data_IF_009686377820
#
_entry.id   IF_009686377820
#
_cell.length_a   1.000
_cell.length_b   1.000
_cell.length_c   1.000
_cell.angle_alpha   90.00
_cell.angle_beta   90.00
_cell.angle_gamma   90.00
#
_symmetry.space_group_name_H-M   'P 1'
#
loop_
_entity.id
_entity.type
_entity.pdbx_description
1 polymer ?
#
# COMPACT_ATOMS: atom_id res chain seq x y z
N UNK A 1 48.49 43.26 20.40
CA UNK A 1 48.04 42.87 21.74
C UNK A 1 47.40 41.52 21.95
N UNK A 2 47.85 40.75 23.07
CA UNK A 2 47.64 39.50 23.00
C UNK A 2 46.53 39.15 24.00
N UNK A 3 45.36 38.85 23.17
CA UNK A 3 44.06 38.16 23.72
C UNK A 3 44.59 37.46 25.03
N UNK A 4 44.72 37.29 26.20
CA UNK A 4 44.65 36.40 27.04
C UNK A 4 43.57 35.59 27.26
N UNK A 5 43.88 34.17 26.98
CA UNK A 5 43.03 33.49 26.92
C UNK A 5 42.59 33.28 28.57
N UNK A 6 41.34 33.54 29.14
CA UNK A 6 40.83 32.92 30.30
C UNK A 6 41.44 31.19 30.28
N UNK A 7 41.63 31.10 31.30
CA UNK A 7 42.19 29.82 32.01
C UNK A 7 40.40 28.96 32.09
N UNK A 8 40.42 28.29 31.55
CA UNK A 8 39.24 27.21 31.64
C UNK A 8 39.10 26.59 32.66
N UNK A 9 38.31 27.10 33.95
CA UNK A 9 37.96 25.96 34.64
C UNK A 9 37.59 24.43 34.41
N UNK A 10 37.62 23.74 34.65
CA UNK A 10 37.29 22.19 34.38
C UNK A 10 35.71 22.34 34.81
N UNK A 11 34.94 21.93 33.54
CA UNK A 11 33.43 21.94 33.87
C UNK A 11 32.62 21.02 35.38
N UNK A 12 32.16 21.90 36.40
CA UNK A 12 31.20 21.21 37.32
C UNK A 12 30.41 20.06 37.20
N UNK A 13 30.54 19.76 38.09
CA UNK A 13 29.73 18.16 38.10
C UNK A 13 28.18 18.23 37.42
N UNK A 14 27.62 19.61 37.78
CA UNK A 14 26.35 19.96 37.78
C UNK A 14 26.25 20.33 35.52
N UNK A 15 27.22 20.74 35.74
CA UNK A 15 27.36 21.24 34.31
C UNK A 15 27.44 20.32 33.30
N UNK A 16 28.25 19.42 33.50
CA UNK A 16 28.09 18.07 32.82
C UNK A 16 27.78 16.84 33.00
N UNK A 17 26.38 17.17 34.11
CA UNK A 17 25.21 16.51 33.64
C UNK A 17 24.09 17.61 33.18
N UNK A 18 23.82 18.60 33.11
CA UNK A 18 22.85 19.33 32.52
C UNK A 18 23.32 18.93 30.86
N UNK A 19 24.52 19.13 30.70
CA UNK A 19 25.00 18.83 29.42
C UNK A 19 24.23 17.53 28.76
N UNK A 20 24.61 16.63 29.95
CA UNK A 20 24.08 15.20 29.40
C UNK A 20 22.41 14.87 28.73
N UNK A 21 22.10 15.59 29.77
CA UNK A 21 20.42 15.54 29.50
C UNK A 21 19.75 15.74 28.56
N UNK A 22 20.46 17.29 27.61
CA UNK A 22 20.13 18.13 26.00
C UNK A 22 21.00 17.33 25.58
N UNK A 23 21.75 16.34 25.55
CA UNK A 23 22.80 15.87 24.26
C UNK A 23 21.92 14.90 23.63
N UNK A 24 21.26 14.77 22.03
CA UNK A 24 20.61 14.14 21.56
C UNK A 24 21.09 12.73 21.10
N UNK A 25 22.34 13.13 21.08
CA UNK A 25 23.37 11.69 20.40
C UNK A 25 23.23 10.47 21.46
N UNK A 26 23.81 9.44 20.87
CA UNK A 26 23.65 8.07 20.92
C UNK A 26 24.65 8.01 22.16
N UNK A 27 24.40 7.01 23.52
CA UNK A 27 25.12 7.06 24.07
C UNK A 27 27.07 5.45 23.89
N UNK A 28 27.43 6.11 24.15
CA UNK A 28 28.79 4.90 23.73
C UNK A 28 29.23 4.42 24.42
N UNK A 29 29.46 4.55 25.71
CA UNK A 29 30.22 4.19 27.00
C UNK A 29 29.88 4.04 28.16
N UNK A 30 29.88 2.93 28.68
CA UNK A 30 29.43 3.07 30.37
C UNK A 30 29.55 3.85 30.90
N UNK A 31 30.19 4.85 31.11
CA UNK A 31 30.51 5.99 31.55
C UNK A 31 29.50 7.57 30.92
N UNK A 32 29.17 7.71 29.38
CA UNK A 32 28.09 8.13 29.22
C UNK A 32 26.49 7.96 29.52
N UNK A 33 26.34 6.14 29.84
CA UNK A 33 25.45 6.15 30.05
C UNK A 33 24.97 5.93 31.74
N UNK A 34 26.07 6.32 32.57
CA UNK A 34 26.03 6.68 33.98
C UNK A 34 25.71 8.34 34.07
N UNK A 35 26.26 8.97 33.13
CA UNK A 35 25.87 10.49 33.41
C UNK A 35 24.86 10.85 33.08
N UNK A 36 24.12 10.09 31.69
CA UNK A 36 22.78 10.81 31.27
C UNK A 36 21.86 10.09 32.74
N UNK A 37 22.22 8.66 33.05
CA UNK A 37 21.11 8.53 34.14
C UNK A 37 21.13 8.96 35.39
N UNK A 38 22.98 9.71 36.01
CA UNK A 38 22.23 10.40 36.99
C UNK A 38 21.81 12.06 36.56
N UNK A 39 21.70 12.23 35.84
CA UNK A 39 20.87 13.41 35.23
C UNK A 39 19.73 13.47 34.92
N UNK A 40 19.13 12.36 34.63
CA UNK A 40 17.99 12.29 34.75
C UNK A 40 17.11 11.34 36.18
N UNK A 41 17.95 11.64 36.99
CA UNK A 41 17.50 11.58 38.78
C UNK A 41 17.39 10.03 38.39
N UNK A 42 18.50 8.73 38.36
CA UNK A 42 18.21 7.21 38.49
C UNK A 42 19.44 7.34 39.00
N UNK A 43 19.32 6.31 40.28
CA UNK A 43 20.85 6.02 41.23
C UNK A 43 21.93 5.86 40.62
N UNK A 44 23.18 5.83 41.54
CA UNK A 44 24.07 6.14 40.60
C UNK A 44 24.98 4.86 40.32
N UNK A 45 24.76 3.67 40.61
CA UNK A 45 24.67 2.47 39.65
C UNK A 45 24.04 2.00 38.36
N UNK A 46 22.61 2.81 38.82
CA UNK A 46 21.93 2.56 36.98
C UNK A 46 22.70 3.17 36.03
N UNK A 47 22.39 2.60 34.63
CA UNK A 47 22.49 3.82 33.15
C UNK A 47 21.81 3.73 32.47
N UNK A 48 21.82 4.71 31.46
CA UNK A 48 20.74 4.96 30.45
C UNK A 48 21.60 4.48 29.03
N UNK A 49 20.94 3.63 28.62
CA UNK A 49 21.37 3.45 27.10
C UNK A 49 20.71 4.29 25.80
N UNK A 50 21.03 5.49 25.51
CA UNK A 50 20.30 6.19 24.37
C UNK A 50 20.69 5.53 22.92
N UNK A 51 19.20 5.70 22.34
CA UNK A 51 19.59 5.26 20.72
C UNK A 51 18.34 6.33 20.18
N UNK A 52 19.21 6.88 18.98
CA UNK A 52 18.73 7.55 17.96
C UNK A 52 18.01 6.66 16.73
N UNK A 53 16.90 7.23 16.79
CA UNK A 53 15.92 6.36 15.45
C UNK A 53 15.56 7.22 14.55
N UNK A 54 16.08 7.16 12.98
CA UNK A 54 15.14 8.01 12.43
C UNK A 54 14.25 7.40 11.75
N UNK A 55 13.02 8.11 11.93
CA UNK A 55 11.81 7.44 11.43
C UNK A 55 10.62 8.61 10.91
N UNK A 56 10.22 8.45 9.96
CA UNK A 56 9.91 9.37 8.62
C UNK A 56 10.38 10.53 8.40
N UNK A 57 11.70 10.40 8.60
CA UNK A 57 12.89 11.97 8.27
C UNK A 57 13.21 12.86 9.93
N UNK A 58 11.87 11.95 10.81
CA UNK A 58 12.44 12.68 12.01
C UNK A 58 13.35 12.06 13.05
N UNK A 59 13.97 12.31 13.49
CA UNK A 59 14.65 11.64 14.91
C UNK A 59 13.91 11.60 16.28
N UNK A 60 14.33 10.28 16.27
CA UNK A 60 13.01 10.03 17.64
C UNK A 60 14.46 8.96 18.83
N UNK A 61 14.24 9.47 19.89
CA UNK A 61 15.15 9.23 20.79
C UNK A 61 14.22 8.15 21.46
N UNK A 62 14.88 7.21 21.77
CA UNK A 62 14.84 6.06 23.02
C UNK A 62 16.00 5.59 23.96
N UNK A 63 15.40 5.84 25.21
CA UNK A 63 16.08 5.62 26.23
C UNK A 63 15.54 4.36 26.39
N UNK A 64 16.98 3.50 26.82
CA UNK A 64 16.87 2.16 27.77
C UNK A 64 17.11 1.78 28.80
N UNK A 65 16.87 2.00 30.04
CA UNK A 65 16.98 2.06 31.45
C UNK A 65 17.74 0.91 31.70
N UNK A 66 18.97 0.68 32.51
CA UNK A 66 19.49 -0.76 33.11
C UNK A 66 19.55 -0.06 34.38
N UNK A 67 19.53 -1.76 35.05
CA UNK A 67 19.81 -1.50 36.44
C UNK A 67 20.40 -2.98 36.80
N UNK A 68 21.75 -2.95 37.79
CA UNK A 68 22.35 -4.21 38.30
C UNK A 68 21.90 -4.48 39.22
N UNK A 69 21.32 -4.99 39.79
CA UNK A 69 20.82 -5.70 41.53
C UNK A 69 21.11 -6.76 41.81
N UNK A 70 22.13 -7.19 42.96
CA UNK A 70 22.07 -8.50 43.66
C UNK A 70 23.40 -8.05 44.04
N UNK A 71 24.15 -8.80 45.45
CA UNK A 71 24.90 -8.99 45.75
C UNK A 71 26.23 -9.90 45.27
N UNK A 72 25.94 -10.37 44.61
CA UNK A 72 26.54 -11.82 43.86
C UNK A 72 26.26 -12.05 42.22
N UNK A 73 26.86 -12.41 41.58
CA UNK A 73 26.80 -12.63 40.23
C UNK A 73 25.54 -13.38 39.58
N UNK A 74 25.32 -14.29 40.81
CA UNK A 74 23.95 -15.43 40.45
C UNK A 74 22.59 -14.45 40.83
N UNK A 75 23.03 -13.49 42.16
CA UNK A 75 21.56 -12.60 42.50
C UNK A 75 21.60 -11.41 41.16
N UNK A 76 22.23 -11.33 40.28
CA UNK A 76 22.42 -10.06 39.23
C UNK A 76 20.82 -9.98 38.60
N UNK A 77 20.20 -9.69 38.89
CA UNK A 77 18.38 -9.17 37.52
C UNK A 77 19.41 -8.20 37.36
N UNK A 78 19.15 -8.47 36.00
CA UNK A 78 18.59 -6.98 35.25
C UNK A 78 18.10 -6.52 34.95
N UNK A 79 17.15 -5.56 35.52
CA UNK A 79 16.01 -5.08 35.09
C UNK A 79 16.19 -3.85 34.08
N UNK A 80 15.33 -3.73 33.38
CA UNK A 80 15.46 -2.67 32.41
C UNK A 80 14.01 -1.91 31.93
N UNK A 81 14.10 -1.14 31.94
CA UNK A 81 12.58 0.19 31.61
C UNK A 81 13.00 0.64 30.50
N UNK A 82 11.54 0.79 29.51
CA UNK A 82 11.49 1.99 28.40
C UNK A 82 10.64 3.14 28.50
N UNK A 83 9.92 3.31 29.68
CA UNK A 83 9.05 4.22 30.29
C UNK A 83 9.99 5.09 31.84
N UNK A 84 10.44 6.21 31.73
CA UNK A 84 11.18 6.94 32.69
C UNK A 84 10.00 6.81 33.99
N UNK A 85 8.89 6.83 33.53
CA UNK A 85 7.84 6.92 35.11
C UNK A 85 8.07 6.23 35.67
N UNK A 86 7.77 5.35 35.09
CA UNK A 86 8.04 3.87 35.89
C UNK A 86 9.31 3.43 36.35
N UNK A 87 10.42 4.10 35.74
CA UNK A 87 11.94 3.50 36.09
C UNK A 87 12.49 4.42 37.37
N UNK A 88 11.83 5.64 37.42
CA UNK A 88 11.72 6.83 38.79
C UNK A 88 11.31 6.57 39.85
N UNK A 89 9.74 5.72 39.19
CA UNK A 89 8.66 4.95 40.35
C UNK A 89 9.64 3.86 41.36
N UNK A 90 10.31 3.17 40.34
CA UNK A 90 11.01 2.11 40.71
C UNK A 90 12.27 2.33 41.50
N UNK A 91 12.99 3.48 41.01
CA UNK A 91 14.16 3.90 42.10
C UNK A 91 13.68 4.62 43.22
N UNK A 92 12.61 5.24 43.21
CA UNK A 92 12.24 5.80 44.86
C UNK A 92 11.70 4.27 45.84
N UNK A 93 11.20 3.47 44.92
CA UNK A 93 10.76 2.05 45.75
C UNK A 93 12.33 1.60 46.77
N UNK A 94 13.27 1.91 45.56
CA UNK A 94 14.43 0.91 45.95
C UNK A 94 15.47 1.90 47.14
N UNK A 95 14.96 3.28 47.07
CA UNK A 95 15.59 4.34 48.13
C UNK A 95 14.81 4.26 49.57
N UNK A 96 13.49 4.03 49.01
CA UNK A 96 12.78 3.76 50.53
C UNK A 96 12.96 2.06 51.03
N UNK A 97 12.56 1.13 50.37
CA UNK A 97 12.53 0.00 51.18
C UNK A 97 14.09 -0.93 50.89
N UNK A 98 14.60 -0.50 49.92
CA UNK A 98 16.20 -1.48 49.65
C UNK A 98 15.73 -2.58 48.62
N UNK A 99 14.56 -2.64 48.27
CA UNK A 99 14.16 -3.61 47.15
C UNK A 99 13.47 -3.57 46.31
N UNK A 100 13.15 -4.18 45.06
CA UNK A 100 12.14 -3.17 43.85
C UNK A 100 11.40 -4.54 43.32
N UNK A 101 10.26 -4.57 43.87
CA UNK A 101 9.28 -5.37 43.12
C UNK A 101 9.21 -5.28 41.49
N UNK A 102 9.63 -6.06 41.09
CA UNK A 102 9.40 -5.96 39.72
C UNK A 102 10.25 -5.25 38.41
N UNK A 103 10.00 -5.94 37.39
CA UNK A 103 10.55 -5.05 36.10
C UNK A 103 9.03 -4.45 35.58
N UNK A 104 9.07 -3.77 35.37
CA UNK A 104 8.30 -3.10 34.59
C UNK A 104 8.34 -2.82 32.99
N UNK A 105 8.98 -4.09 32.60
CA UNK A 105 8.78 -4.83 31.18
C UNK A 105 7.62 -4.61 30.80
N UNK A 106 6.56 -4.04 30.25
CA UNK A 106 5.48 -4.26 29.16
C UNK A 106 5.64 -6.29 29.32
N UNK A 107 5.23 -7.09 29.85
CA UNK A 107 5.88 -8.71 29.24
C UNK A 107 6.03 -8.30 27.69
N UNK A 108 7.29 -9.09 27.15
CA UNK A 108 8.01 -9.00 25.75
C UNK A 108 6.70 -9.69 25.00
N UNK A 109 6.14 -8.49 24.06
CA UNK A 109 5.56 -9.00 23.31
C UNK A 109 5.54 -9.80 22.21
N UNK A 110 5.53 -10.96 22.06
CA UNK A 110 5.91 -12.22 20.70
C UNK A 110 5.14 -11.36 19.90
N UNK A 111 6.41 -11.62 19.15
CA UNK A 111 6.28 -10.56 17.40
C UNK A 111 5.34 -11.27 16.83
N UNK A 112 5.55 -12.82 17.22
CA UNK A 112 4.91 -13.90 16.43
C UNK A 112 3.91 -14.57 16.67
N UNK A 113 3.30 -15.15 16.43
CA UNK A 113 2.11 -16.66 17.02
C UNK A 113 2.22 -17.72 16.11
N UNK A 114 1.96 -18.74 16.48
CA UNK A 114 1.78 -20.20 16.01
C UNK A 114 0.82 -20.44 14.65
N UNK A 115 1.46 -20.93 13.94
CA UNK A 115 1.09 -20.74 12.33
C UNK A 115 1.58 -19.80 11.65
N UNK A 116 2.19 -18.54 11.92
CA UNK A 116 2.55 -17.31 11.37
C UNK A 116 4.09 -17.90 9.87
N UNK A 117 3.50 -17.40 9.04
CA UNK A 117 4.07 -17.78 7.90
C UNK A 117 5.71 -16.51 7.94
N UNK A 118 6.67 -16.86 7.91
CA UNK A 118 8.00 -15.81 8.59
C UNK A 118 9.34 -16.59 7.31
N UNK A 119 10.19 -15.73 7.88
CA UNK A 119 11.39 -16.06 6.84
C UNK A 119 12.66 -15.84 8.12
N UNK A 120 13.33 -16.98 8.00
CA UNK A 120 14.36 -17.21 8.62
C UNK A 120 15.85 -17.07 8.19
N UNK A 121 16.39 -16.88 9.05
CA UNK A 121 18.30 -16.76 8.35
C UNK A 121 19.04 -17.83 8.76
N UNK A 122 19.20 -18.36 7.57
CA UNK A 122 20.08 -19.30 8.28
C UNK A 122 21.15 -19.69 7.15
N UNK A 123 22.42 -20.12 7.45
CA UNK A 123 23.56 -20.40 6.77
C UNK A 123 23.82 -18.68 5.40
N UNK A 124 23.63 -17.65 5.91
CA UNK A 124 23.36 -16.37 5.22
C UNK A 124 22.30 -16.41 4.08
N UNK A 125 21.43 -17.20 4.39
CA UNK A 125 20.45 -17.39 3.61
C UNK A 125 19.05 -16.98 4.49
N UNK A 126 17.47 -16.19 3.51
CA UNK A 126 16.69 -16.37 4.23
C UNK A 126 15.98 -17.51 3.46
N UNK A 127 14.78 -18.56 4.62
CA UNK A 127 14.27 -19.23 4.19
C UNK A 127 12.99 -19.59 4.91
N UNK A 128 12.06 -19.39 3.97
CA UNK A 128 10.49 -19.67 4.56
C UNK A 128 10.01 -20.73 4.97
N UNK A 129 9.47 -20.47 6.48
CA UNK A 129 9.44 -21.55 7.35
C UNK A 129 7.97 -21.10 8.14
N UNK A 130 7.09 -22.13 8.63
CA UNK A 130 6.36 -21.68 9.53
C UNK A 130 6.26 -21.69 11.27
N UNK A 131 5.55 -20.90 12.17
CA UNK A 131 6.16 -21.16 13.48
C UNK A 131 5.57 -22.48 13.88
N UNK A 132 5.79 -22.98 14.82
CA UNK A 132 5.10 -24.05 15.44
C UNK A 132 4.96 -24.17 17.09
N UNK A 133 6.03 -23.84 17.59
CA UNK A 133 6.03 -23.13 18.97
C UNK A 133 6.49 -22.15 19.21
N UNK A 134 6.15 -21.47 20.76
CA UNK A 134 6.65 -20.04 21.16
C UNK A 134 7.36 -20.62 22.28
N UNK A 135 8.91 -20.10 22.60
CA UNK A 135 9.10 -20.52 24.14
C UNK A 135 10.09 -19.19 24.89
N UNK A 136 9.01 -18.70 25.53
CA UNK A 136 9.61 -17.45 26.41
C UNK A 136 10.97 -17.79 27.35
N UNK A 137 11.46 -17.06 27.10
CA UNK A 137 13.21 -17.86 28.30
C UNK A 137 13.71 -16.31 28.24
N UNK A 138 13.48 -15.77 29.77
CA UNK A 138 13.90 -14.48 30.58
C UNK A 138 12.88 -13.49 29.44
N UNK A 139 13.69 -12.22 29.51
CA UNK A 139 13.45 -11.38 28.23
C UNK A 139 13.11 -11.47 26.81
N UNK A 140 13.26 -12.51 26.40
CA UNK A 140 12.74 -13.07 24.56
C UNK A 140 12.18 -13.98 24.70
N UNK A 141 11.49 -13.83 23.63
CA UNK A 141 10.76 -15.68 22.68
C UNK A 141 11.57 -16.06 21.95
N UNK A 142 11.99 -17.62 21.81
CA UNK A 142 12.06 -18.46 21.04
C UNK A 142 11.33 -18.75 20.22
N UNK A 143 11.30 -18.95 18.75
CA UNK A 143 10.54 -19.73 18.10
C UNK A 143 10.62 -21.31 17.49
N UNK A 144 10.13 -22.21 17.52
CA UNK A 144 10.23 -23.60 16.64
C UNK A 144 9.55 -23.42 15.58
N UNK A 145 10.23 -23.19 14.56
CA UNK A 145 10.13 -23.09 13.40
C UNK A 145 9.86 -24.43 12.27
N UNK A 146 8.99 -24.82 11.24
CA UNK A 146 9.42 -25.73 10.26
C UNK A 146 9.40 -25.40 8.84
N UNK A 147 10.26 -25.24 8.55
CA UNK A 147 10.87 -25.42 6.81
C UNK A 147 10.00 -25.64 6.03
N UNK A 148 9.62 -24.67 5.38
CA UNK A 148 8.86 -25.64 3.50
C UNK A 148 9.25 -26.34 2.82
N UNK A 149 10.83 -25.83 2.44
CA UNK A 149 11.36 -26.82 1.11
C UNK A 149 10.90 -27.86 1.93
N UNK A 150 11.99 -28.33 3.18
CA UNK A 150 11.98 -29.98 3.09
C UNK A 150 11.50 -30.36 4.56
N UNK A 151 10.50 -30.04 4.92
CA UNK A 151 10.15 -30.28 6.10
C UNK A 151 10.73 -30.28 7.62
N UNK A 152 12.61 -29.79 7.15
CA UNK A 152 12.65 -29.80 8.52
C UNK A 152 12.48 -28.77 9.42
N UNK A 153 12.79 -28.73 11.16
CA UNK A 153 12.76 -28.14 12.22
C UNK A 153 13.54 -28.03 13.04
N UNK A 154 13.50 -26.63 13.21
CA UNK A 154 14.79 -25.82 13.50
C UNK A 154 13.85 -25.50 15.20
N UNK A 155 14.38 -25.90 16.23
CA UNK A 155 14.03 -25.06 17.59
C UNK A 155 15.12 -23.84 18.16
N UNK A 156 14.67 -23.07 19.17
CA UNK A 156 15.36 -22.13 19.81
C UNK A 156 15.48 -21.25 18.68
N UNK A 157 15.37 -20.30 17.77
CA UNK A 157 15.56 -19.93 16.87
C UNK A 157 15.06 -18.39 17.45
N UNK A 158 15.68 -16.88 17.22
CA UNK A 158 15.86 -16.04 17.89
C UNK A 158 14.90 -14.96 17.20
N UNK A 159 14.51 -13.99 17.88
CA UNK A 159 13.60 -12.81 16.69
C UNK A 159 14.55 -12.59 16.06
N UNK A 160 15.72 -12.17 16.12
CA UNK A 160 16.66 -11.20 15.35
C UNK A 160 16.93 -12.16 14.20
N UNK A 161 16.62 -13.66 14.11
CA UNK A 161 16.63 -14.25 12.69
C UNK A 161 15.70 -14.40 12.38
N UNK A 162 14.51 -14.12 12.56
CA UNK A 162 13.15 -14.06 11.72
C UNK A 162 12.81 -12.74 11.39
N UNK A 163 12.36 -12.86 10.46
CA UNK A 163 11.57 -11.90 9.97
C UNK A 163 10.04 -12.13 9.24
N UNK A 164 9.00 -11.21 8.68
CA UNK A 164 7.79 -11.33 8.34
C UNK A 164 7.70 -12.05 6.82
N UNK A 165 7.22 -13.07 6.87
CA UNK A 165 7.28 -13.19 5.67
C UNK A 165 6.66 -12.79 4.24
N UNK A 166 6.89 -13.71 3.13
CA UNK A 166 6.28 -12.76 1.94
C UNK A 166 5.12 -12.05 2.57
N UNK A 167 4.53 -11.39 1.57
CA UNK A 167 3.49 -10.55 1.94
C UNK A 167 2.40 -11.84 1.42
N UNK A 168 0.99 -11.55 1.45
CA UNK A 168 0.45 -13.12 0.85
C UNK A 168 -0.37 -12.16 -0.04
N UNK A 169 -0.41 -11.09 -0.35
CA UNK A 169 -1.11 -10.16 -1.45
C UNK A 169 -0.19 -9.88 -2.62
N UNK A 170 1.05 -9.50 -1.87
CA UNK A 170 2.60 -9.47 -3.70
C UNK A 170 2.38 -10.93 -3.91
N UNK A 171 2.33 -12.29 -3.71
CA UNK A 171 2.36 -13.37 -3.80
C UNK A 171 0.99 -13.85 -4.96
N UNK A 172 -0.06 -13.57 -3.95
CA UNK A 172 -1.31 -13.38 -5.18
C UNK A 172 -1.29 -12.92 -6.24
N UNK A 173 -0.38 -11.60 -6.25
CA UNK A 173 -0.18 -11.14 -7.74
C UNK A 173 0.87 -11.62 -8.70
N UNK A 174 1.54 -12.39 -8.20
CA UNK A 174 2.46 -12.56 -8.79
C UNK A 174 2.42 -13.53 -9.12
N UNK A 175 1.42 -14.55 -8.78
CA UNK A 175 0.46 -15.31 -9.02
C UNK A 175 -0.32 -15.46 -10.75
N UNK A 176 -0.70 -14.03 -10.75
CA UNK A 176 -1.84 -13.34 -11.97
C UNK A 176 -3.14 -12.77 -10.84
N UNK A 177 -3.32 -12.85 -9.75
CA UNK A 177 -4.69 -12.75 -9.30
C UNK A 177 -4.62 -11.32 -8.91
N UNK A 178 -5.76 -10.50 -8.38
CA UNK A 178 -5.77 -9.15 -7.84
C UNK A 178 -5.50 -8.93 -6.78
N UNK A 179 -5.21 -8.00 -5.96
CA UNK A 179 -4.43 -7.67 -4.62
C UNK A 179 -5.21 -7.97 -3.15
N UNK A 180 -6.50 -7.80 -3.53
CA UNK A 180 -7.60 -8.46 -2.81
C UNK A 180 -7.24 -9.98 -2.81
N UNK A 181 -6.68 -10.89 -3.35
CA UNK A 181 -6.56 -12.20 -2.91
C UNK A 181 -5.51 -12.54 -2.36
N UNK A 182 -5.14 -13.37 -1.73
CA UNK A 182 -4.39 -13.91 -0.18
C UNK A 182 -3.61 -15.23 -0.87
N UNK A 183 -2.32 -14.88 -1.26
CA UNK A 183 -1.35 -16.56 -1.51
C UNK A 183 -0.30 -16.64 -0.58
N UNK A 184 -0.57 -18.30 0.03
CA UNK A 184 0.28 -18.33 1.51
C UNK A 184 1.01 -19.76 0.74
N UNK A 185 2.27 -20.15 0.98
CA UNK A 185 2.94 -21.33 0.71
C UNK A 185 3.05 -21.81 1.87
N UNK A 186 2.09 -23.46 1.42
CA UNK A 186 2.37 -24.50 2.12
C UNK A 186 3.45 -25.48 1.57
N UNK A 187 4.25 -25.78 1.87
CA UNK A 187 5.61 -26.86 1.19
C UNK A 187 5.63 -26.38 -0.10
N UNK A 188 5.54 -27.07 -1.04
CA UNK A 188 5.53 -26.97 -2.74
C UNK A 188 4.57 -26.40 -3.49
N UNK A 189 3.35 -26.36 -2.19
CA UNK A 189 1.87 -25.82 -2.79
C UNK A 189 2.02 -24.26 -2.09
N UNK A 190 0.94 -23.91 -3.43
CA UNK A 190 0.15 -22.71 -2.89
C UNK A 190 -1.54 -23.07 -2.21
N UNK A 191 -1.80 -22.10 -0.99
CA UNK A 191 -2.91 -22.01 -0.30
C UNK A 191 -3.64 -20.69 -0.86
N UNK A 192 -4.61 -20.55 -2.27
CA UNK A 192 -5.15 -19.55 -2.41
C UNK A 192 -6.33 -19.04 -1.65
N UNK A 193 -6.55 -17.79 -1.24
CA UNK A 193 -7.85 -17.65 -0.67
C UNK A 193 -8.46 -16.47 -1.19
N UNK A 194 -9.51 -16.76 -1.75
CA UNK A 194 -10.01 -15.08 -2.27
C UNK A 194 -10.92 -14.36 -1.42
N UNK A 195 -11.16 -13.06 -2.10
CA UNK A 195 -11.63 -12.16 -1.60
C UNK A 195 -12.72 -12.42 -0.36
N UNK A 196 -13.35 -13.29 -1.05
CA UNK A 196 -15.18 -14.30 -0.19
C UNK A 196 -14.90 -14.91 0.60
N UNK A 197 -13.47 -15.29 1.10
CA UNK A 197 -12.86 -16.25 2.24
C UNK A 197 -12.70 -17.98 1.41
N UNK A 198 -13.16 -18.30 0.35
CA UNK A 198 -12.99 -19.54 0.01
C UNK A 198 -11.26 -20.03 -0.56
N UNK A 199 -11.34 -21.34 -0.29
CA UNK A 199 -9.49 -21.43 -0.25
C UNK A 199 -9.48 -22.62 -1.65
N UNK A 200 -8.36 -22.34 -1.87
CA UNK A 200 -8.08 -23.42 -3.13
C UNK A 200 -6.82 -23.84 -3.19
N UNK A 201 -6.64 -24.78 -3.19
CA UNK A 201 -5.31 -25.40 -2.45
C UNK A 201 -4.57 -25.79 -4.05
N UNK A 202 -4.74 -25.38 -5.58
CA UNK A 202 -4.64 -25.50 -6.80
C UNK A 202 -4.89 -23.80 -7.86
N UNK A 203 -3.84 -23.67 -7.84
CA UNK A 203 -3.55 -22.47 -9.32
C UNK A 203 -5.12 -22.27 -10.16
N UNK A 204 -5.51 -23.63 -10.81
CA UNK A 204 -6.06 -23.95 -11.90
C UNK A 204 -7.60 -23.54 -11.25
N UNK A 205 -7.83 -24.38 -10.42
CA UNK A 205 -9.09 -24.14 -9.74
C UNK A 205 -9.30 -22.60 -8.95
N UNK A 206 -8.45 -21.92 -8.36
CA UNK A 206 -8.92 -20.72 -8.44
C UNK A 206 -8.82 -19.72 -9.09
N UNK A 207 -8.00 -20.06 -10.44
CA UNK A 207 -8.75 -19.06 -11.79
C UNK A 207 -9.68 -19.62 -12.38
N UNK A 208 -10.02 -20.09 -12.26
CA UNK A 208 -11.72 -20.92 -12.75
C UNK A 208 -12.46 -20.32 -11.58
N UNK A 209 -12.76 -19.99 -10.16
CA UNK A 209 -13.05 -18.87 -9.89
C UNK A 209 -13.24 -17.51 -9.49
N UNK A 210 -12.00 -17.21 -9.96
CA UNK A 210 -11.68 -15.62 -9.83
C UNK A 210 -12.01 -15.25 -11.78
N UNK A 211 -11.96 -16.09 -12.87
CA UNK A 211 -12.82 -15.92 -14.26
C UNK A 211 -13.87 -16.00 -14.20
N UNK A 212 -14.84 -16.50 -13.28
CA UNK A 212 -16.52 -16.66 -12.80
C UNK A 212 -16.95 -15.81 -12.68
N UNK A 213 -16.13 -15.13 -11.36
CA UNK A 213 -16.50 -13.92 -10.25
C UNK A 213 -16.21 -12.70 -10.85
N UNK A 214 -14.77 -12.57 -11.41
CA UNK A 214 -14.12 -11.09 -12.30
C UNK A 214 -15.29 -10.49 -12.93
N UNK A 215 -16.56 -10.86 -13.56
CA UNK A 215 -17.40 -10.12 -13.74
C UNK A 215 -18.47 -9.62 -13.18
N UNK A 216 -18.86 -10.13 -11.80
CA UNK A 216 -19.95 -9.97 -11.00
C UNK A 216 -19.55 -9.18 -10.11
N UNK A 217 -18.17 -9.44 -9.86
CA UNK A 217 -17.32 -8.21 -8.87
C UNK A 217 -17.17 -6.67 -9.20
N UNK A 218 -16.69 -6.29 -10.45
CA UNK A 218 -17.04 -5.49 -10.59
C UNK A 218 -18.17 -4.75 -10.75
N UNK A 219 -19.13 -5.14 -10.96
CA UNK A 219 -20.65 -4.63 -10.85
C UNK A 219 -21.35 -4.43 -9.58
N UNK A 220 -20.91 -4.80 -8.83
CA UNK A 220 -21.61 -4.59 -7.13
C UNK A 220 -20.53 -3.98 -6.09
N UNK A 221 -19.16 -3.01 -6.58
CA UNK A 221 -18.83 -2.17 -5.76
C UNK A 221 -18.94 -0.85 -6.16
N UNK A 222 -20.17 -0.78 -7.30
CA UNK A 222 -20.07 0.91 -7.64
C UNK A 222 -21.64 1.41 -7.06
N UNK A 223 -21.63 0.98 -5.51
CA UNK A 223 -23.15 1.39 -5.11
C UNK A 223 -23.67 2.85 -5.10
N UNK A 224 -22.85 3.70 -4.99
CA UNK A 224 -23.01 5.45 -5.08
C UNK A 224 -23.40 5.71 -5.78
N UNK A 225 -22.77 5.64 -7.55
CA UNK A 225 -22.87 6.47 -8.62
C UNK A 225 -24.33 6.52 -9.26
N UNK A 226 -24.69 7.60 -9.69
CA UNK A 226 -26.36 7.25 -10.37
C UNK A 226 -25.94 6.97 -11.76
N UNK A 227 -26.96 6.40 -12.24
CA UNK A 227 -26.73 5.44 -13.65
C UNK A 227 -26.53 6.56 -14.56
N UNK A 228 -25.94 5.53 -15.66
CA UNK A 228 -25.55 5.98 -16.58
C UNK A 228 -26.57 6.94 -17.60
N UNK A 229 -27.43 7.81 -18.38
CA UNK A 229 -28.13 8.25 -19.05
C UNK A 229 -27.48 8.00 -20.32
N UNK A 230 -28.28 7.38 -21.13
CA UNK A 230 -28.11 6.92 -22.81
C UNK A 230 -29.14 8.07 -23.45
N UNK A 231 -29.73 8.43 -23.18
CA UNK A 231 -30.24 9.66 -24.20
C UNK A 231 -30.70 10.84 -23.25
N UNK A 232 -31.40 11.97 -24.27
CA UNK A 232 -31.09 13.48 -23.96
C UNK A 232 -30.80 14.38 -23.83
N UNK A 233 -28.70 14.33 -23.93
CA UNK A 233 -27.58 15.08 -24.31
C UNK A 233 -27.72 15.15 -25.56
N UNK A 234 -27.60 16.13 -26.27
CA UNK A 234 -27.37 16.99 -27.64
C UNK A 234 -26.15 16.15 -28.26
N UNK A 235 -25.18 15.51 -27.43
CA UNK A 235 -23.74 15.37 -27.15
C UNK A 235 -23.58 13.24 -27.85
N UNK A 236 -24.99 12.56 -26.76
CA UNK A 236 -24.63 11.30 -27.41
C UNK A 236 -24.91 10.92 -28.51
N UNK A 237 -24.01 10.19 -29.27
CA UNK A 237 -23.61 9.26 -29.84
C UNK A 237 -23.06 9.87 -31.01
N UNK A 238 -22.45 11.04 -30.81
CA UNK A 238 -21.36 12.09 -31.28
C UNK A 238 -20.01 11.60 -30.96
N UNK A 239 -18.97 11.57 -31.92
CA UNK A 239 -17.84 11.06 -32.00
C UNK A 239 -16.65 12.05 -31.42
N UNK A 240 -15.59 11.67 -30.51
CA UNK A 240 -15.09 12.60 -30.26
C UNK A 240 -13.67 12.24 -30.36
N UNK A 241 -12.46 12.97 -30.62
CA UNK A 241 -11.09 12.74 -31.04
C UNK A 241 -10.04 12.93 -29.62
N UNK A 242 -10.05 11.74 -28.95
CA UNK A 242 -9.21 11.62 -27.63
C UNK A 242 -7.50 11.87 -27.85
N UNK A 243 -6.66 12.26 -27.13
CA UNK A 243 -5.23 11.92 -27.38
C UNK A 243 -4.93 11.72 -25.93
N UNK A 244 -4.14 10.44 -25.93
CA UNK A 244 -3.93 10.06 -24.46
C UNK A 244 -2.15 9.70 -24.60
N UNK A 245 -1.56 10.40 -23.36
CA UNK A 245 -0.01 10.36 -23.47
C UNK A 245 0.54 9.05 -22.33
N UNK A 246 0.89 8.43 -23.56
CA UNK A 246 1.51 6.52 -22.42
C UNK A 246 2.97 6.81 -22.02
N UNK A 247 3.61 6.63 -21.31
CA UNK A 247 5.03 6.39 -21.14
C UNK A 247 5.52 4.68 -21.08
N UNK A 248 5.65 5.12 -22.31
CA UNK A 248 6.76 3.40 -22.88
C UNK A 248 8.34 3.12 -22.44
N UNK A 249 8.78 4.04 -21.92
CA UNK A 249 9.95 4.46 -21.35
C UNK A 249 10.32 5.49 -20.50
N UNK A 250 11.16 5.44 -19.76
CA UNK A 250 12.07 6.39 -18.69
C UNK A 250 11.88 7.81 -19.44
N UNK A 251 12.39 7.37 -21.06
CA UNK A 251 12.85 8.75 -21.48
C UNK A 251 11.97 8.78 -22.69
N UNK A 252 10.81 8.47 -23.01
CA UNK A 252 9.84 8.38 -24.02
C UNK A 252 8.67 8.25 -23.65
N UNK A 253 7.92 9.57 -23.55
CA UNK A 253 6.68 9.43 -24.30
C UNK A 253 6.01 9.32 -25.32
N UNK A 254 4.16 8.74 -25.67
CA UNK A 254 4.07 8.79 -26.83
C UNK A 254 2.46 8.94 -27.21
N UNK A 255 1.97 9.91 -27.84
CA UNK A 255 1.21 10.48 -27.68
C UNK A 255 0.07 9.25 -28.67
N UNK A 256 -1.19 8.77 -28.24
CA UNK A 256 -2.23 8.16 -28.71
C UNK A 256 -3.05 8.40 -29.38
N UNK A 257 -3.68 8.97 -30.51
CA UNK A 257 -5.14 9.36 -30.74
C UNK A 257 -5.83 8.27 -31.14
N UNK A 258 -7.04 8.35 -30.42
CA UNK A 258 -8.15 7.51 -30.50
C UNK A 258 -9.83 8.14 -30.92
N UNK A 259 -10.53 7.49 -31.33
CA UNK A 259 -11.87 8.28 -31.98
C UNK A 259 -12.69 7.13 -31.02
N UNK A 260 -13.45 8.09 -30.10
CA UNK A 260 -14.46 7.53 -29.39
C UNK A 260 -15.86 7.91 -29.68
N UNK A 261 -16.67 7.01 -29.29
CA UNK A 261 -17.99 7.58 -29.39
C UNK A 261 -18.63 7.58 -27.39
N UNK A 262 -19.51 8.98 -27.46
CA UNK A 262 -20.18 9.31 -26.13
C UNK A 262 -21.24 8.29 -26.56
N UNK A 263 -21.66 7.44 -25.19
CA UNK A 263 -22.59 6.73 -25.45
C UNK A 263 -23.41 6.89 -23.92
N UNK A 264 -22.72 7.60 -22.99
CA UNK A 264 -23.62 7.98 -21.84
C UNK A 264 -23.61 8.85 -20.90
N UNK A 265 -24.01 9.53 -19.70
CA UNK A 265 -23.72 11.28 -19.14
C UNK A 265 -24.27 11.30 -17.96
N UNK A 266 -23.74 11.42 -16.77
CA UNK A 266 -24.15 11.66 -15.76
C UNK A 266 -24.25 13.38 -15.75
N UNK A 267 -25.92 13.78 -15.20
CA UNK A 267 -26.15 15.27 -15.11
C UNK A 267 -25.57 15.89 -14.54
N UNK A 268 -24.97 17.13 -14.19
CA UNK A 268 -24.78 17.73 -12.77
C UNK A 268 -26.14 17.73 -11.53
N UNK A 269 -27.45 17.84 -11.85
CA UNK A 269 -28.34 17.74 -11.51
C UNK A 269 -28.72 16.25 -10.52
N UNK A 270 -27.86 15.59 -11.02
CA UNK A 270 -28.05 13.83 -10.44
C UNK A 270 -27.08 13.93 -9.59
N UNK A 271 -28.24 13.28 -8.31
CA UNK A 271 -27.19 13.34 -6.85
C UNK A 271 -27.07 11.13 -6.83
N UNK A 272 -25.99 11.02 -6.11
CA UNK A 272 -26.28 9.65 -5.45
C UNK A 272 -27.65 9.36 -4.02
N UNK A 273 -26.84 8.24 -3.81
CA UNK A 273 -27.96 7.67 -3.02
C UNK A 273 -28.02 8.41 -0.93
N UNK A 274 -27.04 9.02 -1.20
CA UNK A 274 -26.58 9.96 0.06
C UNK A 274 -26.65 11.30 -0.42
N UNK A 275 -27.26 11.47 -1.41
CA UNK A 275 -27.95 13.42 -2.05
C UNK A 275 -26.30 13.80 -2.36
N UNK A 276 -25.43 13.73 -2.23
CA UNK A 276 -23.85 14.17 -2.93
C UNK A 276 -23.98 14.16 -4.48
N UNK A 277 -23.41 15.21 -5.38
CA UNK A 277 -23.60 15.19 -6.77
C UNK A 277 -23.04 13.91 -7.50
N UNK A 278 -23.76 13.17 -8.34
CA UNK A 278 -22.93 12.61 -9.33
C UNK A 278 -21.80 12.39 -9.27
N UNK A 279 -21.55 13.84 -9.75
CA UNK A 279 -19.93 14.13 -10.59
C UNK A 279 -19.76 15.51 -9.72
N UNK A 280 -18.59 16.03 -9.27
CA UNK A 280 -17.98 17.28 -8.89
C UNK A 280 -16.50 17.55 -10.01
N UNK A 281 -16.26 18.33 -10.69
CA UNK A 281 -15.21 19.16 -11.47
C UNK A 281 -14.13 19.02 -11.34
N UNK A 282 -13.05 18.58 -11.78
CA UNK A 282 -11.87 19.05 -11.23
C UNK A 282 -11.71 20.30 -11.03
N UNK A 283 -11.60 20.92 -12.38
CA UNK A 283 -11.13 22.37 -12.94
C UNK A 283 -12.27 23.44 -12.20
N UNK A 284 -13.52 23.29 -11.61
CA UNK A 284 -14.23 24.46 -11.11
C UNK A 284 -14.61 24.18 -9.44
N UNK A 285 -14.49 22.44 -9.33
CA UNK A 285 -14.97 22.55 -8.08
C UNK A 285 -16.53 22.51 -7.56
N UNK A 286 -17.10 22.52 -8.66
CA UNK A 286 -18.71 22.70 -8.78
C UNK A 286 -19.38 21.29 -9.76
N UNK A 287 -20.75 20.67 -8.80
CA UNK A 287 -21.19 19.86 -9.92
C UNK A 287 -21.69 20.05 -11.56
N UNK A 288 -21.17 18.83 -12.23
CA UNK A 288 -21.04 19.50 -13.63
C UNK A 288 -21.53 17.80 -14.09
N UNK A 289 -21.18 18.12 -15.32
CA UNK A 289 -22.30 16.73 -16.87
C UNK A 289 -20.63 16.40 -16.88
N UNK A 290 -20.63 14.95 -17.03
CA UNK A 290 -19.68 13.85 -16.75
C UNK A 290 -20.08 12.87 -18.05
N UNK A 291 -19.16 12.81 -19.19
CA UNK A 291 -19.67 12.02 -20.67
C UNK A 291 -18.98 10.56 -20.15
N UNK A 292 -19.58 9.56 -20.67
CA UNK A 292 -18.68 8.10 -20.99
C UNK A 292 -18.42 8.17 -21.82
N UNK A 293 -17.64 8.07 -22.82
CA UNK A 293 -16.39 8.28 -24.23
C UNK A 293 -16.18 6.53 -24.54
N UNK A 294 -16.81 5.75 -25.08
CA UNK A 294 -16.06 4.07 -25.55
C UNK A 294 -15.56 4.31 -27.06
N UNK A 295 -14.32 3.75 -26.56
CA UNK A 295 -13.39 3.63 -27.87
C UNK A 295 -13.52 2.20 -28.59
N UNK A 296 -13.69 2.74 -29.81
CA UNK A 296 -13.67 0.88 -30.55
C UNK A 296 -12.23 0.24 -30.52
N UNK A 297 -12.44 -0.83 -30.44
CA UNK A 297 -11.03 -2.07 -30.33
C UNK A 297 -10.27 -1.92 -31.69
N UNK A 298 -9.31 -1.83 -31.99
CA UNK A 298 -8.71 -1.59 -32.85
C UNK A 298 -7.18 -2.40 -32.76
N UNK A 299 -7.41 -3.67 -33.12
CA UNK A 299 -6.06 -4.82 -32.72
C UNK A 299 -4.73 -4.46 -33.95
N UNK A 300 -5.13 -3.39 -34.89
CA UNK A 300 -4.24 -3.16 -36.35
C UNK A 300 -3.42 -2.12 -35.59
N UNK A 301 -3.86 -1.36 -34.48
CA UNK A 301 -3.06 -0.29 -34.07
C UNK A 301 -1.84 -0.50 -33.40
N UNK A 302 -0.66 0.55 -34.01
CA UNK A 302 0.43 -0.14 -33.57
C UNK A 302 0.87 0.22 -32.02
N UNK A 303 -0.08 0.79 -31.03
CA UNK A 303 -0.14 0.80 -29.75
C UNK A 303 -1.07 0.34 -29.03
N UNK A 304 -1.64 -0.77 -29.91
CA UNK A 304 -3.20 -1.75 -29.42
C UNK A 304 -3.03 -2.07 -27.86
N UNK A 305 -2.19 -2.55 -27.17
CA UNK A 305 -1.91 -2.66 -25.66
C UNK A 305 -1.89 -1.40 -25.20
N UNK A 306 -1.94 -0.08 -25.91
CA UNK A 306 -2.28 1.25 -25.01
C UNK A 306 -3.61 1.59 -25.42
N UNK A 307 -4.00 1.07 -26.31
CA UNK A 307 -5.38 1.21 -26.29
C UNK A 307 -6.75 1.47 -24.87
N UNK A 308 -6.94 3.04 -25.28
CA UNK A 308 -8.24 3.00 -23.92
C UNK A 308 -9.49 2.32 -24.45
N UNK A 309 -10.15 1.61 -23.98
CA UNK A 309 -11.29 0.84 -23.84
C UNK A 309 -12.77 2.52 -24.00
N UNK A 310 -12.49 3.06 -22.47
CA UNK A 310 -13.43 3.94 -22.25
C UNK A 310 -12.57 4.94 -21.25
N UNK A 311 -12.87 6.08 -21.43
CA UNK A 311 -12.90 7.18 -20.59
C UNK A 311 -14.01 8.12 -20.53
N UNK A 312 -13.90 8.67 -19.37
CA UNK A 312 -14.77 9.57 -19.01
C UNK A 312 -14.28 11.17 -18.77
N UNK A 313 -15.54 12.01 -19.54
CA UNK A 313 -14.78 12.96 -19.78
C UNK A 313 -15.29 14.45 -19.35
N UNK A 314 -15.21 15.59 -19.28
CA UNK A 314 -16.03 16.44 -18.52
C UNK A 314 -16.27 17.40 -19.38
N UNK A 315 -17.27 18.29 -19.29
CA UNK A 315 -18.09 18.69 -20.46
C UNK A 315 -17.46 19.98 -21.64
N UNK A 316 -16.20 20.21 -20.67
CA UNK A 316 -15.41 21.63 -21.62
C UNK A 316 -14.19 20.35 -22.39
N UNK A 317 -13.83 18.95 -21.79
CA UNK A 317 -12.94 18.15 -22.59
C UNK A 317 -13.68 17.80 -23.94
N UNK A 318 -14.97 17.56 -23.50
CA UNK A 318 -15.71 16.90 -24.93
C UNK A 318 -15.84 18.06 -26.02
N UNK A 319 -16.34 19.20 -25.56
CA UNK A 319 -16.12 20.19 -26.36
C UNK A 319 -15.03 20.57 -27.50
N UNK A 320 -13.91 20.88 -26.37
CA UNK A 320 -12.66 20.55 -26.99
C UNK A 320 -12.16 20.04 -28.34
N UNK A 321 -12.46 18.52 -28.49
CA UNK A 321 -12.11 17.41 -28.62
C UNK A 321 -13.36 16.73 -29.86
N UNK A 322 -14.82 17.79 -29.98
CA UNK A 322 -15.82 17.38 -30.53
C UNK A 322 -15.69 16.95 -32.23
N UNK A 323 -15.70 16.07 -33.00
CA UNK A 323 -15.92 16.31 -34.30
C UNK A 323 -16.75 16.46 -34.97
N UNK A 324 -16.55 17.82 -35.45
CA UNK A 324 -17.76 18.50 -36.34
C UNK A 324 -18.27 16.99 -37.33
N UNK A 325 -19.52 17.39 -36.77
CA UNK A 325 -20.87 16.07 -37.92
C UNK A 325 -20.55 16.87 -39.13
N UNK A 326 -19.61 16.41 -40.36
CA UNK A 326 -19.78 17.04 -41.84
C UNK A 326 -21.25 16.30 -41.69
N UNK A 327 -22.02 17.45 -42.14
CA UNK A 327 -23.32 17.73 -42.72
C UNK A 327 -22.81 16.86 -43.98
N UNK A 328 -23.60 15.60 -44.25
CA UNK A 328 -23.89 14.95 -45.36
C UNK A 328 -24.87 15.66 -46.05
N UNK A 329 -23.95 16.53 -47.30
CA UNK A 329 -25.16 17.41 -47.98
C UNK A 329 -26.39 16.28 -48.67
N UNK A 330 -27.48 16.37 -48.26
CA UNK A 330 -28.26 15.16 -48.59
C UNK A 330 -28.24 14.87 -49.93
N UNK A 331 -27.58 13.74 -50.49
CA UNK A 331 -26.87 13.40 -51.64
C UNK A 331 -28.22 13.37 -52.81
N UNK A 332 -27.81 14.65 -53.41
CA UNK A 332 -28.88 15.67 -54.73
C UNK A 332 -28.90 14.27 -55.66
N UNK A 333 -30.70 14.34 -54.98
CA UNK A 333 -31.21 12.91 -55.78
C UNK A 333 -31.27 13.39 -57.47
N UNK A 334 -30.15 12.30 -57.77
CA UNK A 334 -30.54 12.26 -59.26
C UNK A 334 -32.14 12.24 -59.82
N UNK A 335 -32.66 12.97 -60.07
CA UNK A 335 -34.05 12.84 -61.09
C UNK A 335 -33.74 11.41 -62.11
N UNK A 336 -34.30 10.48 -62.29
CA UNK A 336 -34.52 9.49 -62.95
C UNK A 336 -35.56 10.42 -63.77
N UNK A 337 -34.59 10.10 -65.14
CA UNK A 337 -35.64 10.29 -66.53
C UNK A 337 -36.30 9.44 -66.44
N UNK A 338 -37.49 9.71 -66.34
CA UNK A 338 -39.37 9.12 -67.01
C UNK A 338 -38.89 8.45 -68.42
N UNK A 339 -38.66 7.25 -68.57
CA UNK A 339 -38.50 7.04 -69.73
C UNK A 339 -39.86 6.50 -70.88
N UNK A 340 -40.34 7.64 -71.20
CA UNK A 340 -41.59 7.70 -72.42
C UNK A 340 -41.57 6.77 -73.39
N UNK A 341 -41.85 5.63 -73.29
CA UNK A 341 -41.75 4.34 -74.69
C UNK A 341 -42.92 3.76 -74.87
N UNK A 342 -44.21 4.63 -75.68
CA UNK A 342 -44.92 3.82 -76.49
C UNK A 342 -44.39 3.50 -77.41
N UNK A 343 -44.43 2.45 -77.86
CA UNK A 343 -44.87 1.62 -78.82
C UNK A 343 -45.12 0.03 -78.83
N UNK A 344 -46.32 0.17 -79.99
CA UNK A 344 -46.71 -1.17 -80.71
C UNK A 344 -46.25 -1.98 -81.61
N UNK A 345 -46.22 -3.00 -81.32
CA UNK A 345 -45.98 -3.69 -83.12
C UNK A 345 -46.31 -5.70 -82.18
N UNK A 346 -47.35 -6.12 -82.69
CA UNK A 346 -47.70 -6.39 -84.02
C UNK A 346 -47.75 -8.20 -83.97
N UNK A 347 -48.58 -8.76 -83.85
CA UNK A 347 -48.39 -10.47 -84.08
C UNK A 347 -48.24 -10.82 -85.19
N UNK A 348 -47.90 -11.73 -85.56
CA UNK A 348 -47.71 -12.24 -86.45
C UNK A 348 -47.34 -14.07 -86.27
N UNK A 349 -48.32 -14.88 -86.39
CA UNK A 349 -48.22 -15.88 -86.54
C UNK A 349 -47.18 -17.12 -88.00
N UNK A 350 -47.08 -18.13 -87.72
CA UNK A 350 -47.08 -18.84 -88.69
C UNK A 350 -45.68 -19.81 -88.19
N UNK A 351 -45.72 -21.14 -87.84
CA UNK A 351 -46.95 -22.68 -88.52
C UNK A 351 -46.48 -23.61 -87.93
#
# INVERSE_FOLDING_TARGET
MGILSNPRFPPSPAELYARALWDPKPTKSLKTERQLAYALGYPSHWRVVRTVVRKDGKHVIRDTIHTRFGKTSKQQCNYTWFNHEAAQKAARELEKEGTMSGSHLLPALPLYTKGDVVEVFWEGKWYSASITKRKKQADSFFYSVVYHQDSATQDEVGEEDIRPGEDPSTLAVELGFTADWKASRKGSRYILTAPTGERFTTKKAAMVFFNEIGPQMAEEQDVGDPPWRIEGHEWIGRSVKWTSSHKISSRRTVDVEQEGRITGYIKKTDVDKEGSPGFISEATGEPADLFHVVFPEDKNHPYSSHLLTSQDLEEYEVLENLLEVEEEEPAKRKMEEIPTSSTKKKKRGRR
#
